data_IF_969933061627
#
_entry.id   IF_969933061627
#
_cell.length_a   1.000
_cell.length_b   1.000
_cell.length_c   1.000
_cell.angle_alpha   90.00
_cell.angle_beta   90.00
_cell.angle_gamma   90.00
#
_symmetry.space_group_name_H-M   'P 1'
#
loop_
_entity.id
_entity.type
_entity.pdbx_description
1 polymer ?
#
# COMPACT_ATOMS: atom_id res chain seq x y z
N UNK A 1 4.67 -15.06 -1.73
CA UNK A 1 4.17 -15.59 -2.44
C UNK A 1 3.51 -14.20 -3.75
N UNK A 2 3.74 -14.32 -5.09
CA UNK A 2 2.97 -13.05 -5.85
C UNK A 2 1.43 -13.49 -6.25
N UNK A 3 0.67 -12.62 -5.78
CA UNK A 3 -0.56 -12.68 -6.10
C UNK A 3 -1.31 -14.31 -7.70
N UNK A 4 0.06 -13.45 -8.52
CA UNK A 4 -0.35 -14.68 -9.91
C UNK A 4 0.41 -15.93 -9.69
N UNK A 5 1.07 -16.65 -8.98
CA UNK A 5 1.24 -17.74 -8.43
C UNK A 5 -0.06 -18.54 -7.27
N UNK A 6 -0.83 -17.54 -6.46
CA UNK A 6 -2.51 -17.96 -6.01
C UNK A 6 -3.21 -18.67 -6.89
N UNK A 7 -3.19 -17.75 -7.72
CA UNK A 7 -4.03 -17.75 -9.12
C UNK A 7 -3.72 -19.37 -9.82
N UNK A 8 -2.61 -19.37 -10.71
CA UNK A 8 -2.02 -20.37 -10.92
C UNK A 8 -2.20 -21.79 -10.07
N UNK A 9 -2.44 -21.65 -8.76
CA UNK A 9 -2.10 -22.95 -8.04
C UNK A 9 -4.07 -23.00 -7.90
N UNK A 10 -4.70 -22.43 -8.07
CA UNK A 10 -6.16 -22.67 -7.91
C UNK A 10 -6.49 -22.80 -9.33
N UNK A 11 -6.37 -22.31 -10.66
CA UNK A 11 -6.18 -23.01 -11.81
C UNK A 11 -5.97 -24.18 -12.02
N UNK A 12 -5.12 -24.98 -11.71
CA UNK A 12 -4.32 -26.29 -11.35
C UNK A 12 -5.15 -27.27 -10.40
N UNK A 13 -5.72 -26.60 -9.44
CA UNK A 13 -6.67 -27.27 -8.51
C UNK A 13 -8.08 -27.69 -9.54
N UNK A 14 -8.66 -26.71 -9.72
CA UNK A 14 -9.82 -26.55 -10.81
C UNK A 14 -9.47 -27.78 -11.88
N UNK A 15 -8.25 -27.29 -12.57
CA UNK A 15 -8.37 -28.23 -13.57
C UNK A 15 -8.41 -29.87 -13.41
N UNK A 16 -7.32 -30.07 -12.24
CA UNK A 16 -6.95 -31.67 -11.83
C UNK A 16 -8.70 -31.54 -11.10
N UNK A 17 -9.21 -30.94 -11.00
CA UNK A 17 -11.02 -31.50 -10.29
C UNK A 17 -11.66 -31.69 -11.82
N UNK A 18 -11.74 -30.76 -12.92
CA UNK A 18 -11.95 -31.34 -14.04
C UNK A 18 -11.62 -32.55 -14.42
N UNK A 19 -10.44 -32.98 -14.83
CA UNK A 19 -10.28 -34.35 -15.28
C UNK A 19 -10.51 -35.29 -14.37
N UNK A 20 -10.56 -35.33 -12.62
CA UNK A 20 -11.01 -35.99 -12.16
C UNK A 20 -12.92 -36.82 -12.00
N UNK A 21 -13.38 -35.59 -12.41
CA UNK A 21 -14.70 -35.49 -12.73
C UNK A 21 -15.05 -36.02 -14.17
N UNK A 22 -14.26 -35.75 -14.90
CA UNK A 22 -14.10 -36.75 -16.09
C UNK A 22 -13.99 -37.80 -16.42
N UNK A 23 -12.86 -37.97 -15.14
CA UNK A 23 -12.67 -39.81 -15.38
C UNK A 23 -13.85 -40.60 -14.40
N UNK A 24 -14.42 -39.98 -13.86
CA UNK A 24 -15.65 -40.39 -12.94
C UNK A 24 -16.48 -40.61 -13.77
N UNK A 25 -17.12 -40.05 -14.93
CA UNK A 25 -17.69 -40.13 -15.77
C UNK A 25 -17.97 -41.30 -16.59
N UNK A 26 -16.75 -40.84 -17.30
CA UNK A 26 -15.73 -42.23 -18.04
C UNK A 26 -16.13 -43.42 -17.94
N UNK A 27 -15.35 -43.30 -16.16
CA UNK A 27 -15.51 -45.06 -15.64
C UNK A 27 -17.09 -45.37 -15.02
N UNK A 28 -18.34 -44.73 -15.08
CA UNK A 28 -19.46 -44.95 -15.27
C UNK A 28 -20.40 -45.42 -16.42
N UNK A 29 -19.98 -45.03 -17.79
CA UNK A 29 -20.05 -45.17 -19.19
C UNK A 29 -20.80 -46.66 -19.48
N UNK A 30 -20.64 -47.02 -18.67
CA UNK A 30 -21.03 -48.78 -18.82
C UNK A 30 -21.51 -49.28 -17.60
N UNK A 31 -21.97 -48.63 -16.24
CA UNK A 31 -22.48 -49.20 -15.31
C UNK A 31 -23.96 -48.44 -14.90
N UNK A 32 -24.76 -49.19 -13.87
CA UNK A 32 -25.83 -48.04 -13.70
C UNK A 32 -25.00 -47.02 -12.70
N UNK A 33 -25.89 -45.66 -12.37
CA UNK A 33 -24.96 -44.89 -11.97
C UNK A 33 -24.92 -45.19 -10.40
N UNK A 34 -24.46 -45.58 -10.16
CA UNK A 34 -24.24 -45.84 -8.29
C UNK A 34 -23.86 -44.82 -7.39
N UNK A 35 -24.99 -44.79 -6.35
CA UNK A 35 -24.88 -43.72 -5.23
C UNK A 35 -23.78 -43.53 -4.63
N UNK A 36 -22.80 -44.48 -4.81
CA UNK A 36 -21.30 -44.17 -5.18
C UNK A 36 -20.41 -43.68 -5.48
N UNK A 37 -20.74 -43.59 -7.16
CA UNK A 37 -20.20 -42.59 -7.49
C UNK A 37 -20.74 -41.06 -7.15
N UNK A 38 -22.21 -40.75 -6.88
CA UNK A 38 -22.44 -39.33 -6.68
C UNK A 38 -22.26 -38.86 -5.51
N UNK A 39 -21.94 -39.54 -4.42
CA UNK A 39 -21.31 -39.35 -3.15
C UNK A 39 -19.58 -38.76 -2.99
N UNK A 40 -18.61 -39.82 -4.17
CA UNK A 40 -17.33 -39.38 -4.17
C UNK A 40 -17.25 -38.23 -5.33
N UNK A 41 -18.04 -37.87 -5.93
CA UNK A 41 -18.40 -36.64 -6.75
C UNK A 41 -18.52 -35.31 -5.38
N UNK A 42 -19.79 -35.73 -4.73
CA UNK A 42 -19.72 -34.39 -3.80
C UNK A 42 -18.62 -34.02 -3.18
N UNK A 43 -18.04 -35.22 -2.41
CA UNK A 43 -16.60 -35.41 -1.56
C UNK A 43 -15.61 -34.40 -2.42
N UNK A 44 -15.48 -34.51 -3.51
CA UNK A 44 -14.07 -34.43 -4.14
C UNK A 44 -14.50 -33.04 -5.04
N UNK A 45 -15.91 -32.46 -5.15
CA UNK A 45 -15.91 -30.62 -4.70
C UNK A 45 -15.81 -30.32 -3.69
N UNK A 46 -16.63 -30.75 -2.21
CA UNK A 46 -16.04 -30.20 -1.00
C UNK A 46 -14.88 -30.12 -0.77
N UNK A 47 -13.57 -31.46 -1.23
CA UNK A 47 -12.38 -30.98 -0.83
C UNK A 47 -11.45 -29.73 -1.39
N UNK A 48 -12.33 -29.65 -2.87
CA UNK A 48 -11.76 -28.49 -3.91
C UNK A 48 -11.76 -27.36 -3.09
N UNK A 49 -13.63 -27.11 -2.89
CA UNK A 49 -13.79 -26.32 -2.00
C UNK A 49 -12.88 -25.78 -0.97
N UNK A 50 -13.01 -26.31 -0.03
CA UNK A 50 -12.14 -26.46 0.80
C UNK A 50 -10.64 -26.06 0.67
N UNK A 51 -9.94 -27.28 -0.13
CA UNK A 51 -8.67 -26.75 -0.09
C UNK A 51 -8.66 -25.09 -0.88
N UNK A 52 -9.20 -24.55 -1.81
CA UNK A 52 -9.28 -23.00 -2.19
C UNK A 52 -9.66 -21.96 -1.74
N UNK A 53 -10.26 -22.62 -0.38
CA UNK A 53 -10.51 -21.28 0.71
C UNK A 53 -9.21 -21.99 2.08
N UNK A 54 -8.67 -22.84 2.19
CA UNK A 54 -7.55 -22.88 2.72
C UNK A 54 -6.24 -22.16 2.16
N UNK A 55 -5.92 -22.37 0.65
CA UNK A 55 -4.94 -21.36 0.02
C UNK A 55 -5.45 -20.15 -0.07
N UNK A 56 -6.52 -19.84 0.25
CA UNK A 56 -6.48 -18.48 0.10
C UNK A 56 -6.19 -17.74 1.31
N UNK A 57 -6.77 -18.06 2.48
CA UNK A 57 -6.77 -17.82 3.40
C UNK A 57 -5.70 -17.50 3.98
N UNK A 58 -4.30 -18.82 4.05
CA UNK A 58 -3.05 -18.82 3.80
C UNK A 58 -2.31 -17.64 2.93
N UNK A 59 -2.56 -17.99 1.73
CA UNK A 59 -2.08 -17.21 0.83
C UNK A 59 -1.76 -15.72 1.30
N UNK A 60 -3.29 -15.20 1.94
CA UNK A 60 -3.44 -13.75 1.88
C UNK A 60 -2.67 -13.19 3.29
N UNK A 61 -2.40 -14.24 4.16
CA UNK A 61 -2.01 -14.02 5.45
C UNK A 61 -0.35 -13.65 5.00
N UNK A 62 0.20 -14.88 3.95
CA UNK A 62 2.21 -14.44 3.90
C UNK A 62 1.66 -13.54 2.66
N UNK A 63 1.42 -13.30 1.83
CA UNK A 63 1.42 -12.08 1.09
C UNK A 63 1.56 -10.43 2.09
N UNK A 64 0.32 -10.52 3.19
CA UNK A 64 0.35 -9.10 4.01
C UNK A 64 1.57 -8.91 4.39
N UNK A 65 2.24 -10.21 5.59
CA UNK A 65 3.63 -10.14 5.78
C UNK A 65 4.71 -9.67 5.39
N UNK A 66 4.82 -9.77 3.91
CA UNK A 66 5.64 -9.68 2.74
C UNK A 66 5.14 -7.88 2.30
N UNK A 67 4.42 -7.13 2.07
CA UNK A 67 4.01 -6.03 1.84
C UNK A 67 4.31 -5.31 2.90
N UNK A 68 4.01 -5.37 4.22
CA UNK A 68 3.95 -4.79 4.95
C UNK A 68 5.52 -4.18 5.33
N UNK A 69 6.46 -5.40 4.89
CA UNK A 69 7.90 -4.81 5.25
C UNK A 69 8.17 -3.68 4.45
N UNK A 70 8.07 -4.13 2.72
CA UNK A 70 8.25 -3.41 1.34
C UNK A 70 7.60 -2.21 1.51
N UNK A 71 6.68 -1.54 2.16
CA UNK A 71 5.82 -0.44 2.51
C UNK A 71 6.62 0.73 3.50
N UNK A 72 6.72 -0.31 4.25
CA UNK A 72 7.35 0.61 5.32
C UNK A 72 9.30 1.34 5.16
N UNK A 73 9.56 0.58 4.00
CA UNK A 73 10.81 0.93 3.36
C UNK A 73 10.57 2.00 2.77
N UNK A 74 9.74 2.11 1.67
CA UNK A 74 8.70 2.88 0.30
C UNK A 74 8.73 4.11 1.92
N UNK A 75 8.42 3.99 2.96
CA UNK A 75 7.57 5.43 3.45
C UNK A 75 9.10 5.80 4.01
N UNK A 76 9.84 5.16 5.14
CA UNK A 76 10.82 6.07 5.28
C UNK A 76 11.82 6.43 4.60
N UNK A 77 12.04 6.21 2.95
CA UNK A 77 12.49 6.41 1.83
C UNK A 77 12.03 7.91 1.74
N UNK A 78 10.45 8.16 1.45
CA UNK A 78 9.61 9.25 1.44
C UNK A 78 9.53 10.25 2.77
N UNK A 79 9.91 10.08 3.39
CA UNK A 79 10.10 10.88 4.40
C UNK A 79 11.57 11.31 4.75
N UNK A 80 12.17 11.06 4.60
CA UNK A 80 13.76 11.34 4.31
C UNK A 80 14.20 11.98 3.40
N UNK A 81 13.81 12.29 2.00
CA UNK A 81 13.19 13.03 0.75
C UNK A 81 12.56 14.14 1.47
N UNK A 82 11.42 14.22 1.71
CA UNK A 82 10.61 15.31 2.26
C UNK A 82 11.41 15.99 3.67
N UNK A 83 12.03 15.67 4.27
CA UNK A 83 12.95 16.07 5.24
C UNK A 83 13.89 16.89 4.33
N UNK A 84 14.88 16.26 3.85
CA UNK A 84 16.21 16.84 3.26
C UNK A 84 15.72 18.15 2.51
N UNK A 85 14.60 18.11 1.38
CA UNK A 85 13.68 19.28 0.93
C UNK A 85 13.44 20.47 1.72
N UNK A 86 12.61 19.91 2.89
CA UNK A 86 12.21 21.14 3.77
C UNK A 86 13.60 22.05 4.16
N UNK A 87 15.08 20.92 4.80
CA UNK A 87 16.05 21.53 4.94
C UNK A 87 16.98 22.31 3.86
N UNK A 88 16.97 22.22 2.92
CA UNK A 88 17.00 23.06 1.62
C UNK A 88 16.32 23.59 1.52
N UNK A 89 15.39 23.74 1.66
CA UNK A 89 14.09 25.25 1.63
C UNK A 89 15.15 26.19 2.89
N UNK A 90 14.46 25.49 4.12
CA UNK A 90 15.26 26.30 5.42
C UNK A 90 16.47 26.81 5.47
N UNK A 91 17.46 26.43 4.61
CA UNK A 91 18.65 27.12 4.54
C UNK A 91 18.85 27.80 3.43
N UNK A 92 18.24 27.82 2.32
CA UNK A 92 17.75 28.88 1.08
C UNK A 92 17.21 29.89 1.96
N UNK A 93 16.14 29.88 2.77
CA UNK A 93 15.69 31.33 3.11
C UNK A 93 16.00 31.79 4.02
N UNK A 94 17.39 31.25 5.15
CA UNK A 94 17.91 31.73 5.57
C UNK A 94 19.30 32.24 5.75
N UNK A 95 19.54 32.01 3.83
CA UNK A 95 20.93 32.41 3.27
C UNK A 95 20.26 33.79 2.61
N UNK A 96 18.90 33.67 1.97
CA UNK A 96 18.39 34.66 1.67
C UNK A 96 18.28 36.26 2.40
N UNK A 97 17.35 35.32 3.73
CA UNK A 97 17.49 36.35 4.51
C UNK A 97 18.57 37.13 5.68
N UNK A 98 19.99 36.18 5.46
CA UNK A 98 21.07 36.47 5.94
C UNK A 98 21.61 37.43 5.04
N UNK A 99 21.05 37.42 3.32
CA UNK A 99 21.34 38.75 2.44
C UNK A 99 20.80 39.49 2.78
N UNK A 100 19.50 39.98 2.76
CA UNK A 100 19.00 40.66 3.23
C UNK A 100 19.26 41.85 4.47
N UNK A 101 19.33 40.82 5.24
CA UNK A 101 20.51 41.73 6.68
C UNK A 101 21.71 42.24 6.12
N UNK A 102 22.58 41.69 5.82
CA UNK A 102 23.75 42.16 5.67
C UNK A 102 23.78 43.23 4.36
N UNK A 103 22.67 42.86 3.46
CA UNK A 103 22.53 44.16 2.52
C UNK A 103 22.80 45.79 3.30
N UNK A 104 22.42 45.47 4.31
CA UNK A 104 22.02 47.08 5.30
C UNK A 104 20.63 47.73 4.66
N UNK A 105 20.04 47.00 4.30
CA UNK A 105 19.16 47.62 3.70
C UNK A 105 17.77 47.01 4.82
N UNK A 106 17.69 47.45 5.84
CA UNK A 106 16.73 47.92 6.69
C UNK A 106 16.25 48.90 5.99
N UNK A 107 15.12 49.07 5.62
CA UNK A 107 14.57 50.37 4.93
C UNK A 107 14.28 50.83 6.14
N UNK A 108 14.99 52.66 6.24
CA UNK A 108 15.26 53.16 7.22
C UNK A 108 14.06 53.89 7.26
N UNK A 109 13.39 54.00 6.37
CA UNK A 109 11.80 54.80 5.95
C UNK A 109 10.50 53.73 7.05
N UNK A 110 10.85 52.51 6.79
CA UNK A 110 10.12 51.64 7.45
C UNK A 110 10.55 51.17 8.72
N UNK A 111 11.29 52.11 9.71
CA UNK A 111 11.38 52.41 11.19
C UNK A 111 11.30 53.51 11.23
N UNK A 112 11.04 54.23 11.03
CA UNK A 112 10.69 55.73 11.19
C UNK A 112 9.73 55.85 11.13
N UNK A 113 8.22 55.18 10.04
CA UNK A 113 6.76 55.04 9.92
C UNK A 113 6.61 54.50 11.24
N UNK A 114 7.63 53.38 11.91
CA UNK A 114 7.06 52.94 13.39
C UNK A 114 7.15 53.80 14.55
N UNK A 115 8.27 54.75 14.70
CA UNK A 115 8.80 55.44 15.83
C UNK A 115 7.51 56.78 15.73
N UNK A 116 7.31 57.08 14.29
CA UNK A 116 6.20 58.27 14.21
C UNK A 116 4.90 57.76 14.65
N UNK A 117 4.74 57.04 14.20
CA UNK A 117 3.19 56.06 14.84
C UNK A 117 3.71 55.94 16.42
N UNK A 118 4.57 55.26 17.19
CA UNK A 118 4.94 55.57 18.84
C UNK A 118 4.71 57.17 19.62
N UNK A 119 5.17 57.90 18.68
CA UNK A 119 4.90 59.76 18.88
C UNK A 119 3.48 59.54 18.91
N UNK A 120 2.66 59.61 17.60
CA UNK A 120 1.87 59.97 18.03
C UNK A 120 0.57 59.22 19.02
N UNK A 121 0.50 57.96 19.35
CA UNK A 121 0.21 57.49 20.47
C UNK A 121 0.44 58.03 21.91
N UNK A 122 1.82 58.57 22.08
CA UNK A 122 1.66 59.04 23.48
C UNK A 122 1.46 60.67 22.90
N UNK A 123 1.44 61.22 22.23
CA UNK A 123 0.37 62.65 21.85
C UNK A 123 -0.74 62.74 22.29
N UNK A 124 -1.72 61.69 21.93
CA UNK A 124 -3.18 61.47 22.42
C UNK A 124 -3.74 60.88 23.58
N UNK A 125 -2.47 60.82 24.52
CA UNK A 125 -3.14 60.26 26.01
C UNK A 125 -2.55 61.57 26.58
#
# INVERSE_FOLDING_TARGET
MTSKNLSEITMTIWGAMGIALAALFISTSGQVFSVFHMITAILLVLGAVAATGFIWQWGGVMSQQTKSLDDTFSEKAKRERIEQVLRNLSNAELVALKKRLANNEIDDDLLDFYLDQEEAERSTS
#
